data_IF_324014897253
#
_entry.id   IF_324014897253
#
_cell.length_a   1.000
_cell.length_b   1.000
_cell.length_c   1.000
_cell.angle_alpha   90.00
_cell.angle_beta   90.00
_cell.angle_gamma   90.00
#
_symmetry.space_group_name_H-M   'P 1'
#
loop_
_entity.id
_entity.type
_entity.pdbx_description
1 polymer ?
#
# COMPACT_ATOMS: atom_id res chain seq x y z
N UNK A 1 -3.51 -14.40 -12.93
CA UNK A 1 -4.02 -13.11 -12.09
C UNK A 1 -3.74 -13.51 -10.82
N UNK A 2 -2.66 -12.80 -9.82
CA UNK A 2 -2.51 -13.22 -8.60
C UNK A 2 -3.20 -11.98 -8.19
N UNK A 3 -3.58 -11.86 -6.70
CA UNK A 3 -4.11 -10.70 -5.66
C UNK A 3 -4.06 -11.20 -4.77
N UNK A 4 -4.06 -9.93 -3.63
CA UNK A 4 -4.26 -10.60 -2.48
C UNK A 4 -5.01 -11.79 -1.91
N UNK A 5 -4.97 -12.81 -0.73
CA UNK A 5 -5.44 -14.08 -0.95
C UNK A 5 -5.80 -14.11 0.51
N UNK A 6 -5.36 -13.01 1.56
CA UNK A 6 -5.61 -13.04 2.72
C UNK A 6 -6.86 -11.58 3.19
N UNK A 7 -7.35 -12.41 4.16
CA UNK A 7 -9.13 -11.38 4.44
C UNK A 7 -8.43 -10.01 5.09
N UNK A 8 -9.23 -8.72 4.24
CA UNK A 8 -8.55 -7.68 4.94
C UNK A 8 -10.31 -7.00 5.87
N UNK A 9 -10.22 -7.30 7.04
CA UNK A 9 -11.00 -6.44 8.22
C UNK A 9 -10.82 -4.43 7.73
N UNK A 10 -12.29 -4.36 7.13
CA UNK A 10 -12.61 -2.95 6.92
C UNK A 10 -13.03 -2.35 8.12
N UNK A 11 -13.19 -1.21 8.69
CA UNK A 11 -14.01 -0.59 9.32
C UNK A 11 -16.07 -0.08 9.14
N UNK A 12 -16.48 -0.18 9.61
CA UNK A 12 -18.28 0.01 9.05
C UNK A 12 -18.45 1.34 8.05
N UNK A 13 -17.09 2.46 8.44
CA UNK A 13 -17.18 3.50 7.57
C UNK A 13 -15.77 3.85 7.23
N UNK A 14 -15.36 3.19 5.91
CA UNK A 14 -14.07 3.82 5.72
C UNK A 14 -13.98 4.83 5.13
N UNK A 15 -12.36 5.51 5.69
CA UNK A 15 -12.24 7.19 4.97
C UNK A 15 -11.36 6.78 3.67
N UNK A 16 -11.77 7.66 2.93
CA UNK A 16 -11.60 8.12 1.17
C UNK A 16 -10.47 9.27 1.32
N UNK A 17 -9.37 9.13 0.76
CA UNK A 17 -8.95 10.48 0.26
C UNK A 17 -9.28 11.14 -0.22
N UNK A 18 -9.25 12.54 -0.37
CA UNK A 18 -10.17 12.91 -1.84
C UNK A 18 -9.96 12.90 -3.49
N UNK A 19 -9.02 12.44 -3.00
CA UNK A 19 -8.65 12.31 -4.70
C UNK A 19 -8.80 10.82 -4.76
N UNK A 20 -9.68 10.60 -5.73
CA UNK A 20 -10.52 9.27 -6.12
C UNK A 20 -9.71 8.79 -7.36
N UNK A 21 -8.65 7.29 -7.02
CA UNK A 21 -7.75 6.99 -7.96
C UNK A 21 -8.43 7.02 -8.90
N UNK A 22 -8.03 7.49 -10.56
CA UNK A 22 -8.67 7.43 -11.67
C UNK A 22 -8.47 6.20 -12.16
N UNK A 23 -7.89 4.83 -11.28
CA UNK A 23 -7.75 3.70 -12.02
C UNK A 23 -8.89 2.36 -11.02
N UNK A 24 -9.17 2.00 -11.61
CA UNK A 24 -10.41 0.36 -11.48
C UNK A 24 -11.37 1.07 -12.18
N UNK A 25 -12.26 1.08 -13.10
CA UNK A 25 -13.53 1.09 -13.52
C UNK A 25 -14.38 0.12 -13.22
N UNK A 26 -14.25 -0.81 -12.26
CA UNK A 26 -14.99 -2.03 -12.62
C UNK A 26 -15.28 -2.26 -10.84
N UNK A 27 -16.39 -1.63 -11.27
CA UNK A 27 -18.11 -1.52 -10.49
C UNK A 27 -18.23 -2.93 -9.34
N UNK A 28 -17.82 -3.42 -9.53
CA UNK A 28 -17.84 -5.09 -9.13
C UNK A 28 -16.15 -5.09 -7.69
N UNK A 29 -15.59 -4.32 -7.25
CA UNK A 29 -14.30 -4.53 -6.63
C UNK A 29 -14.18 -2.93 -5.97
N UNK A 30 -14.19 -3.47 -4.15
CA UNK A 30 -14.32 -2.51 -3.63
C UNK A 30 -12.80 -1.81 -3.29
N UNK A 31 -11.97 -2.82 -4.05
CA UNK A 31 -10.57 -2.70 -2.91
C UNK A 31 -9.76 -2.70 -4.75
N UNK A 32 -9.05 -1.30 -5.23
CA UNK A 32 -8.78 -1.28 -6.32
C UNK A 32 -7.18 -1.75 -6.35
N UNK A 33 -6.66 -2.31 -7.07
CA UNK A 33 -4.93 -2.67 -6.73
C UNK A 33 -4.27 -1.84 -7.89
N UNK A 34 -3.15 -1.39 -6.70
CA UNK A 34 -2.22 -0.47 -7.19
C UNK A 34 -0.82 -1.62 -7.63
N UNK A 35 -0.22 -0.79 -8.87
CA UNK A 35 1.23 -1.52 -9.13
C UNK A 35 1.87 -1.17 -8.32
N UNK A 36 3.29 -1.70 -7.95
CA UNK A 36 4.65 -0.97 -8.03
C UNK A 36 5.11 -1.01 -9.27
N UNK A 37 5.53 0.11 -9.61
CA UNK A 37 6.65 0.02 -11.10
C UNK A 37 5.83 0.40 -12.45
N UNK A 38 4.44 0.02 -12.72
CA UNK A 38 4.09 -0.22 -13.81
C UNK A 38 2.60 0.79 -13.71
N UNK A 39 2.54 2.03 -13.09
CA UNK A 39 1.51 2.32 -13.59
C UNK A 39 1.33 3.88 -13.96
N UNK A 40 0.40 4.39 -15.28
CA UNK A 40 0.44 5.85 -15.77
C UNK A 40 0.30 6.56 -14.97
N UNK A 41 -0.54 6.34 -14.41
CA UNK A 41 -1.29 6.92 -13.02
C UNK A 41 -1.13 6.16 -11.69
N UNK A 42 -0.45 6.51 -10.68
CA UNK A 42 -0.29 6.07 -9.08
C UNK A 42 -0.25 6.92 -8.39
N UNK A 43 -1.01 6.43 -7.32
CA UNK A 43 -1.25 7.17 -5.90
C UNK A 43 0.23 7.63 -4.97
N UNK A 44 1.22 7.26 -5.35
CA UNK A 44 2.04 8.27 -5.07
C UNK A 44 2.27 9.40 -5.76
N UNK A 45 3.71 10.35 -5.11
CA UNK A 45 3.63 11.75 -5.63
C UNK A 45 4.40 11.55 -7.18
N UNK A 46 3.78 12.47 -8.17
CA UNK A 46 4.46 12.73 -9.33
C UNK A 46 5.62 12.38 -9.97
N UNK A 47 6.26 12.42 -9.17
CA UNK A 47 7.69 12.87 -9.72
C UNK A 47 9.01 11.28 -9.94
N UNK A 48 8.33 10.47 -10.03
CA UNK A 48 9.26 8.85 -9.76
C UNK A 48 8.86 7.52 -10.73
N UNK A 49 7.42 7.97 -11.07
CA UNK A 49 6.78 6.20 -11.82
C UNK A 49 7.68 5.97 -12.83
N UNK A 50 8.41 6.69 -13.98
CA UNK A 50 9.40 6.01 -14.73
C UNK A 50 10.69 5.84 -14.28
N UNK A 51 11.14 6.14 -12.92
CA UNK A 51 12.47 5.96 -12.10
C UNK A 51 12.07 4.40 -11.59
N UNK A 52 10.89 4.19 -11.25
CA UNK A 52 10.31 2.43 -10.28
C UNK A 52 10.40 1.67 -11.43
N UNK A 53 10.24 1.41 -12.67
CA UNK A 53 9.87 0.58 -13.53
C UNK A 53 11.44 -0.85 -13.41
N UNK A 54 11.19 -2.04 -12.77
CA UNK A 54 12.17 -2.72 -12.84
C UNK A 54 13.22 -2.62 -11.76
N UNK A 55 12.66 -2.19 -10.90
CA UNK A 55 13.86 -1.62 -9.35
C UNK A 55 13.27 -2.10 -8.60
N UNK A 56 13.73 -3.11 -7.63
CA UNK A 56 13.65 -3.38 -6.49
C UNK A 56 12.99 -2.34 -5.61
N UNK A 57 12.59 -2.92 -4.27
CA UNK A 57 11.86 -1.98 -3.12
C UNK A 57 12.46 -2.63 -2.21
N UNK A 58 13.50 -1.22 -1.56
CA UNK A 58 14.41 -1.62 -0.30
C UNK A 58 13.31 -1.94 0.68
N UNK A 59 13.50 -3.00 1.43
CA UNK A 59 13.04 -3.53 3.08
C UNK A 59 13.86 -2.81 3.92
N UNK A 60 13.18 -2.39 4.99
CA UNK A 60 14.24 -1.79 6.26
C UNK A 60 13.34 -2.93 7.37
N UNK A 61 14.18 -3.32 8.23
CA UNK A 61 13.83 -4.25 9.66
C UNK A 61 14.24 -3.46 11.05
N UNK A 62 12.91 -2.67 11.56
CA UNK A 62 13.03 -2.41 12.77
C UNK A 62 13.18 -3.33 14.33
N UNK A 63 13.72 -2.81 15.10
CA UNK A 63 13.81 -3.79 16.57
C UNK A 63 13.32 -2.50 17.84
N UNK A 64 11.83 -2.97 17.98
CA UNK A 64 11.22 -2.05 18.73
C UNK A 64 11.46 -2.95 20.37
N UNK A 65 11.92 -2.22 21.18
CA UNK A 65 11.68 -3.00 22.67
C UNK A 65 10.44 -2.57 23.08
N UNK A 66 9.31 -1.20 23.15
CA UNK A 66 8.31 -1.05 23.95
C UNK A 66 6.76 -1.43 22.72
N UNK A 67 6.93 -2.30 21.74
CA UNK A 67 5.66 -2.79 20.73
C UNK A 67 5.63 -3.95 20.25
N UNK A 68 4.37 -4.24 20.94
CA UNK A 68 4.02 -5.65 21.13
C UNK A 68 3.38 -6.14 19.87
N UNK A 69 2.78 -5.33 19.23
CA UNK A 69 2.24 -5.78 18.01
C UNK A 69 2.17 -4.42 16.92
N UNK A 70 2.47 -4.65 15.59
CA UNK A 70 2.34 -3.89 14.79
C UNK A 70 1.00 -4.73 13.83
N UNK A 71 0.40 -3.46 13.66
CA UNK A 71 -1.57 -3.83 12.71
C UNK A 71 -1.36 -2.46 11.62
N UNK A 72 -1.75 -3.02 11.06
CA UNK A 72 -2.19 -2.24 9.44
C UNK A 72 -3.59 -2.06 9.68
N UNK A 73 -4.01 -0.88 9.78
CA UNK A 73 -5.68 -0.40 9.75
C UNK A 73 -6.16 -0.01 8.34
N UNK A 74 -6.85 -1.18 7.37
CA UNK A 74 -6.97 -0.55 6.12
C UNK A 74 -8.16 0.39 5.93
N UNK A 75 -7.85 1.26 5.12
CA UNK A 75 -9.06 2.45 4.73
C UNK A 75 -9.69 3.19 5.68
N UNK A 76 -8.63 4.09 6.96
CA UNK A 76 -8.10 4.75 7.99
C UNK A 76 -7.23 5.69 7.81
N UNK A 77 -7.56 6.38 7.52
CA UNK A 77 -6.32 8.13 7.47
C UNK A 77 -5.70 8.23 9.33
N UNK A 78 -6.20 7.58 9.89
CA UNK A 78 -5.28 7.55 11.30
C UNK A 78 -5.72 6.05 12.41
N UNK A 79 -4.42 5.94 12.72
CA UNK A 79 -4.39 4.95 13.74
C UNK A 79 -5.49 5.32 15.13
N UNK A 80 -6.01 4.52 15.48
CA UNK A 80 -6.96 4.67 17.14
C UNK A 80 -6.14 5.13 18.06
N UNK A 81 -6.83 5.87 18.88
CA UNK A 81 -6.44 5.95 20.31
C UNK A 81 -5.50 5.12 20.55
N UNK A 82 -4.84 5.40 21.29
CA UNK A 82 -3.45 4.30 22.18
C UNK A 82 -2.52 3.70 21.15
N UNK A 83 -2.54 3.72 19.54
CA UNK A 83 -1.87 3.39 18.86
C UNK A 83 -0.77 4.45 18.49
N UNK A 84 0.62 3.83 18.02
CA UNK A 84 1.33 5.16 17.35
C UNK A 84 1.29 4.61 16.09
N UNK A 85 0.97 5.80 15.17
CA UNK A 85 1.29 5.75 13.67
C UNK A 85 2.97 5.19 13.31
N UNK A 86 3.35 4.36 12.67
CA UNK A 86 5.06 4.19 12.48
C UNK A 86 4.88 4.85 11.14
N UNK A 87 3.71 4.26 9.60
CA UNK A 87 3.26 4.92 8.93
C UNK A 87 2.28 4.90 7.69
N UNK A 88 2.07 5.41 7.14
CA UNK A 88 0.65 5.39 6.44
C UNK A 88 1.06 4.99 4.81
N UNK A 89 0.06 4.56 3.59
CA UNK A 89 0.60 3.90 2.46
C UNK A 89 -0.52 3.38 1.99
N UNK A 90 -0.35 3.07 1.34
CA UNK A 90 -0.77 1.90 -0.12
C UNK A 90 -1.26 0.49 0.20
N UNK A 91 -2.13 -0.22 0.30
CA UNK A 91 -2.41 -2.26 0.15
C UNK A 91 -2.08 -2.16 -1.67
N UNK A 92 -1.01 -3.28 -1.33
CA UNK A 92 -0.59 -4.10 -2.60
C UNK A 92 -0.43 -5.40 -2.36
N UNK A 93 -0.18 -6.06 -3.58
CA UNK A 93 -0.30 -7.65 -3.58
C UNK A 93 0.69 -8.07 -4.77
N UNK A 94 0.50 -8.98 -5.00
CA UNK A 94 1.60 -9.52 -5.61
C UNK A 94 0.78 -10.06 -6.94
N UNK A 95 1.48 -9.08 -7.83
CA UNK A 95 0.07 -9.57 -9.53
C UNK A 95 0.77 -10.84 -9.96
N UNK A 96 1.53 -11.83 -9.76
CA UNK A 96 1.27 -13.22 -10.56
C UNK A 96 0.97 -14.21 -9.29
N UNK A 97 1.44 -14.54 -7.91
CA UNK A 97 1.76 -15.65 -7.03
C UNK A 97 0.30 -14.91 -5.99
N UNK A 98 -0.46 -15.78 -5.37
CA UNK A 98 -1.07 -15.43 -4.66
C UNK A 98 -0.19 -15.57 -3.04
N UNK A 99 -0.68 -13.97 -2.67
CA UNK A 99 0.01 -13.36 -1.68
C UNK A 99 -0.95 -12.69 -0.43
N UNK A 100 -0.50 -12.42 0.38
CA UNK A 100 -1.16 -11.52 1.68
C UNK A 100 -0.67 -9.79 1.16
N UNK A 101 -1.76 -9.31 1.38
CA UNK A 101 -1.32 -7.90 1.36
C UNK A 101 -0.57 -6.84 2.28
N UNK A 102 0.00 -6.27 1.46
CA UNK A 102 1.49 -5.29 1.99
C UNK A 102 0.76 -4.13 2.27
N UNK A 103 0.90 -3.24 3.09
CA UNK A 103 1.11 -1.85 3.21
C UNK A 103 2.34 -1.37 2.74
N UNK A 104 2.46 -0.76 1.67
CA UNK A 104 3.41 -0.01 1.32
C UNK A 104 3.29 1.56 1.48
N UNK A 105 4.49 2.30 2.09
CA UNK A 105 4.46 3.24 2.21
C UNK A 105 4.13 4.57 1.36
N UNK A 106 3.34 5.85 1.78
CA UNK A 106 3.09 6.22 0.83
C UNK A 106 4.17 6.97 -0.65
N UNK A 107 5.15 7.36 0.26
CA UNK A 107 6.80 7.72 -0.28
C UNK A 107 7.32 6.67 -0.83
N UNK A 108 7.06 6.05 -1.79
CA UNK A 108 8.07 4.53 -1.95
C UNK A 108 9.51 4.98 -2.32
N UNK A 109 10.54 4.05 -1.71
CA UNK A 109 11.37 4.06 -2.12
C UNK A 109 12.25 2.44 -3.11
N UNK A 110 13.67 3.21 -4.08
CA UNK A 110 14.08 1.94 -4.50
C UNK A 110 15.34 1.67 -4.69
N UNK A 111 16.12 0.89 -4.97
CA UNK A 111 17.27 0.52 -5.43
C UNK A 111 17.95 1.98 -6.15
N UNK A 112 19.13 2.47 -6.42
CA UNK A 112 19.61 2.93 -7.52
C UNK A 112 20.13 2.11 -8.93
N UNK A 113 19.80 2.68 -9.55
CA UNK A 113 20.49 2.31 -10.77
C UNK A 113 21.84 2.37 -10.89
N UNK A 114 23.05 1.08 -11.19
CA UNK A 114 24.38 1.17 -10.48
C UNK A 114 25.03 1.54 -12.49
#
# INVERSE_FOLDING_TARGET
TGGGSDYLCFPDKPEFQDQEPSFGSDPSTYVAAAKYGLMHEHPFAEHAVRSYIGRGVPCSTCHLTNRNLIHVFPAADECPEDWITEYSGYLLSGSNLPGSHICMDEKPESYEQN
#
